data_IF_125641879347
#
_entry.id   IF_125641879347
#
_cell.length_a   1.000
_cell.length_b   1.000
_cell.length_c   1.000
_cell.angle_alpha   90.00
_cell.angle_beta   90.00
_cell.angle_gamma   90.00
#
_symmetry.space_group_name_H-M   'P 1'
#
loop_
_entity.id
_entity.type
_entity.pdbx_description
1 polymer ?
#
# COMPACT_ATOMS: atom_id res chain seq x y z
N UNK A 1 6.14 -14.79 -15.22
CA UNK A 1 7.21 -14.30 -14.18
C UNK A 1 8.45 -13.39 -14.48
N UNK A 2 9.13 -14.08 -15.23
CA UNK A 2 10.66 -13.74 -15.55
C UNK A 2 10.06 -12.03 -16.27
N UNK A 3 9.24 -11.70 -17.17
CA UNK A 3 9.16 -10.60 -17.80
C UNK A 3 8.67 -9.02 -16.87
N UNK A 4 8.36 -9.52 -15.48
CA UNK A 4 7.81 -8.18 -15.17
C UNK A 4 9.09 -7.23 -14.64
N UNK A 5 9.71 -6.43 -15.02
CA UNK A 5 10.58 -5.00 -14.25
C UNK A 5 10.28 -5.31 -13.02
N UNK A 6 11.24 -5.90 -12.08
CA UNK A 6 11.05 -5.29 -10.24
C UNK A 6 11.55 -3.70 -10.10
N UNK A 7 10.09 -3.44 -9.66
CA UNK A 7 9.79 -2.28 -8.98
C UNK A 7 11.57 -1.78 -8.12
N UNK A 8 12.27 -0.60 -8.25
CA UNK A 8 13.01 -0.31 -7.56
C UNK A 8 12.52 -0.25 -6.03
N UNK A 9 13.33 -0.85 -4.97
CA UNK A 9 11.86 -0.72 -3.62
C UNK A 9 13.55 0.21 -2.71
N UNK A 10 12.98 1.24 -1.94
CA UNK A 10 14.19 1.58 -1.26
C UNK A 10 14.53 1.00 -0.38
N UNK A 11 15.74 1.31 0.14
CA UNK A 11 16.70 0.25 1.19
C UNK A 11 15.92 0.96 2.92
N UNK A 12 15.06 0.46 3.54
CA UNK A 12 14.72 0.57 4.62
C UNK A 12 15.48 0.40 5.54
N UNK A 13 16.45 1.11 5.92
CA UNK A 13 17.54 1.25 6.67
C UNK A 13 17.17 1.36 8.52
N UNK A 14 17.01 0.33 9.06
CA UNK A 14 16.42 0.39 10.24
C UNK A 14 17.59 0.49 10.85
N UNK A 15 17.42 1.30 12.29
CA UNK A 15 18.32 2.47 13.04
C UNK A 15 18.42 0.89 14.76
N UNK A 16 18.34 -0.37 14.27
CA UNK A 16 18.32 -1.61 15.19
C UNK A 16 18.93 -2.56 14.08
N UNK A 17 19.58 -1.88 13.22
CA UNK A 17 19.88 -3.19 12.30
C UNK A 17 21.36 -4.40 12.63
N UNK A 18 21.85 -3.97 13.92
CA UNK A 18 22.58 -4.48 14.39
C UNK A 18 22.25 -5.67 16.05
N UNK A 19 20.90 -5.69 16.22
CA UNK A 19 20.51 -6.57 16.73
C UNK A 19 19.38 -7.89 16.37
N UNK A 20 19.32 -9.07 16.90
CA UNK A 20 18.84 -10.17 16.74
C UNK A 20 17.42 -9.78 16.85
N UNK A 21 16.81 -10.84 16.75
CA UNK A 21 15.07 -11.07 17.72
C UNK A 21 14.35 -9.73 17.37
N UNK A 22 14.54 -8.96 16.59
CA UNK A 22 13.40 -7.59 16.25
C UNK A 22 12.16 -7.93 15.81
N UNK A 23 11.98 -9.03 15.41
CA UNK A 23 10.42 -9.69 14.84
C UNK A 23 9.63 -9.96 16.07
N UNK A 24 8.59 -9.30 15.93
CA UNK A 24 7.42 -9.76 17.14
C UNK A 24 7.70 -11.20 16.82
N UNK A 25 7.15 -11.79 18.02
CA UNK A 25 7.32 -13.19 18.46
C UNK A 25 6.02 -14.17 17.85
N UNK A 26 4.51 -12.99 18.05
CA UNK A 26 3.73 -13.31 17.46
C UNK A 26 3.70 -13.38 15.78
N UNK A 27 4.29 -13.37 15.47
CA UNK A 27 4.39 -13.50 13.75
C UNK A 27 5.46 -14.70 13.45
N UNK A 28 5.95 -15.11 14.75
CA UNK A 28 7.40 -16.68 14.41
C UNK A 28 6.67 -17.54 13.70
N UNK A 29 6.25 -18.21 12.81
CA UNK A 29 5.59 -19.17 12.74
C UNK A 29 7.07 -20.45 13.65
N UNK A 30 6.51 -21.04 14.66
CA UNK A 30 6.92 -22.13 14.90
C UNK A 30 6.69 -23.41 14.59
N UNK A 31 8.16 -23.93 14.35
CA UNK A 31 7.90 -25.25 13.52
C UNK A 31 7.43 -26.82 13.76
N UNK A 32 7.40 -26.82 15.47
CA UNK A 32 6.57 -27.11 16.35
C UNK A 32 5.56 -27.32 16.85
N UNK A 33 4.94 -26.62 16.35
CA UNK A 33 3.14 -26.43 16.32
C UNK A 33 2.76 -26.98 14.90
N UNK A 34 1.62 -27.89 15.51
CA UNK A 34 1.26 -28.65 14.71
C UNK A 34 0.32 -28.33 13.52
N UNK A 35 0.70 -27.45 13.18
CA UNK A 35 -0.32 -26.16 11.67
C UNK A 35 0.96 -26.44 10.99
N UNK A 36 1.90 -26.99 10.93
CA UNK A 36 2.87 -26.83 9.27
C UNK A 36 2.02 -26.85 7.77
N UNK A 37 1.97 -26.24 7.39
CA UNK A 37 1.34 -26.35 5.49
C UNK A 37 2.48 -27.53 5.10
N UNK A 38 1.78 -29.12 5.12
CA UNK A 38 2.43 -30.02 4.49
C UNK A 38 3.13 -29.98 2.97
N UNK A 39 3.34 -28.75 2.64
CA UNK A 39 3.35 -28.21 0.88
C UNK A 39 4.83 -27.68 1.47
N UNK A 40 4.95 -27.23 2.98
CA UNK A 40 6.62 -26.98 3.37
C UNK A 40 7.58 -27.93 3.04
N UNK A 41 8.64 -26.89 2.23
CA UNK A 41 9.92 -27.97 1.92
C UNK A 41 10.66 -28.09 2.97
N UNK A 42 10.78 -26.97 4.62
CA UNK A 42 11.45 -26.91 5.12
C UNK A 42 10.76 -26.93 6.44
N UNK A 43 9.95 -28.11 6.56
CA UNK A 43 9.71 -27.98 8.01
C UNK A 43 9.68 -27.74 9.67
N UNK A 44 10.91 -27.99 9.42
CA UNK A 44 11.67 -27.66 10.47
C UNK A 44 12.61 -26.11 10.88
N UNK A 45 11.91 -24.87 9.62
CA UNK A 45 12.46 -23.72 10.09
C UNK A 45 11.40 -23.08 10.43
N UNK A 46 11.95 -21.94 11.51
CA UNK A 46 11.39 -21.16 11.91
C UNK A 46 10.87 -19.87 10.51
N UNK A 47 9.68 -20.22 10.26
CA UNK A 47 9.06 -19.10 9.05
C UNK A 47 8.75 -17.60 9.67
N UNK A 48 8.34 -16.27 9.07
CA UNK A 48 8.00 -15.11 9.47
C UNK A 48 6.00 -15.38 8.71
N UNK A 49 5.22 -15.24 9.45
CA UNK A 49 3.90 -14.93 8.75
C UNK A 49 4.18 -13.92 8.17
N UNK A 50 3.70 -13.30 6.79
CA UNK A 50 3.63 -12.33 6.62
C UNK A 50 2.13 -11.62 6.29
N UNK A 51 2.00 -10.98 6.87
CA UNK A 51 -0.23 -10.59 6.62
C UNK A 51 0.49 -9.83 5.53
N UNK A 52 -1.15 -9.92 4.58
CA UNK A 52 -1.69 -9.79 3.90
C UNK A 52 -1.88 -8.29 4.02
N UNK A 53 -1.74 -6.63 2.80
CA UNK A 53 -1.55 -5.61 3.16
C UNK A 53 -3.07 -5.44 3.50
N UNK A 54 -3.36 -4.60 4.48
CA UNK A 54 -4.37 -4.21 5.57
C UNK A 54 -5.47 -4.45 4.13
N UNK A 55 -6.49 -4.86 3.80
CA UNK A 55 -7.43 -4.55 2.52
C UNK A 55 -8.45 -3.35 2.84
N UNK A 56 -8.64 -2.91 4.37
CA UNK A 56 -8.62 -1.54 4.44
C UNK A 56 -8.71 -1.04 4.21
N UNK A 57 -7.08 -0.43 3.78
CA UNK A 57 -6.46 0.62 3.73
C UNK A 57 -6.98 0.51 1.83
N UNK A 58 -6.55 -0.29 1.62
CA UNK A 58 -6.95 -0.08 -0.29
C UNK A 58 -8.33 0.32 -0.39
N UNK A 59 -9.59 -0.51 0.34
CA UNK A 59 -10.94 0.16 0.41
C UNK A 59 -11.18 1.54 0.86
N UNK A 60 -10.30 2.15 1.92
CA UNK A 60 -10.47 3.31 1.97
C UNK A 60 -9.22 4.29 0.71
N UNK A 61 -8.93 4.10 0.35
CA UNK A 61 -8.00 4.74 -0.87
C UNK A 61 -9.02 4.84 -1.89
N UNK A 62 -9.52 4.02 -2.76
CA UNK A 62 -10.65 3.72 -3.33
C UNK A 62 -11.70 4.68 -3.06
N UNK A 63 -12.21 4.46 -2.07
CA UNK A 63 -13.52 5.22 -1.68
C UNK A 63 -13.32 6.60 -1.83
N UNK A 64 -12.09 7.44 -1.04
CA UNK A 64 -11.13 8.43 -1.49
C UNK A 64 -11.50 9.03 -2.74
N UNK A 65 -10.78 7.78 -3.47
CA UNK A 65 -10.46 8.58 -5.13
C UNK A 65 -11.81 8.96 -5.74
N UNK A 66 -13.09 7.80 -5.38
CA UNK A 66 -14.34 8.01 -6.19
C UNK A 66 -14.78 9.43 -5.17
N UNK A 67 -14.91 9.86 -4.33
CA UNK A 67 -14.98 11.28 -3.66
C UNK A 67 -14.26 12.41 -4.53
N UNK A 68 -13.05 12.36 -4.33
CA UNK A 68 -12.25 13.19 -5.34
C UNK A 68 -13.39 13.62 -6.88
N UNK A 69 -13.29 12.29 -7.66
CA UNK A 69 -14.11 12.58 -9.08
C UNK A 69 -15.20 13.06 -9.19
N UNK A 70 -15.90 12.89 -8.09
CA UNK A 70 -17.77 13.16 -7.74
C UNK A 70 -17.30 14.48 -7.15
N UNK A 71 -16.46 15.20 -6.78
CA UNK A 71 -16.37 16.88 -6.06
C UNK A 71 -15.44 17.32 -7.73
N UNK A 72 -14.56 16.49 -8.04
CA UNK A 72 -14.06 17.10 -9.59
C UNK A 72 -15.43 17.54 -10.57
N UNK A 73 -16.29 16.54 -11.14
CA UNK A 73 -17.43 16.88 -11.68
C UNK A 73 -18.80 17.68 -11.06
N UNK A 74 -18.62 18.18 -9.34
CA UNK A 74 -19.54 18.85 -9.09
C UNK A 74 -19.09 20.24 -9.63
N UNK A 75 -20.23 21.24 -10.00
CA UNK A 75 -20.34 22.62 -10.17
C UNK A 75 -19.63 23.63 -9.09
N UNK A 76 -20.29 22.98 -7.62
CA UNK A 76 -19.50 23.67 -6.66
C UNK A 76 -18.12 24.14 -6.74
N UNK A 77 -17.73 25.43 -5.63
CA UNK A 77 -16.54 25.67 -5.09
C UNK A 77 -16.22 24.91 -4.31
N UNK A 78 -15.23 24.40 -4.62
CA UNK A 78 -14.55 23.50 -3.52
C UNK A 78 -13.11 24.38 -2.68
N UNK A 79 -13.23 23.99 -1.42
CA UNK A 79 -12.60 24.84 -0.49
C UNK A 79 -11.01 24.83 -0.51
N UNK A 80 -10.79 23.44 0.02
CA UNK A 80 -9.82 23.09 -0.06
C UNK A 80 -9.97 21.44 -0.14
N UNK A 81 -8.83 20.77 -0.82
CA UNK A 81 -8.87 19.21 -0.75
C UNK A 81 -7.45 18.53 -0.55
N UNK A 82 -7.39 17.82 0.00
CA UNK A 82 -6.07 17.00 -0.42
C UNK A 82 -6.34 15.67 -0.85
N UNK A 83 -5.32 15.39 -1.98
CA UNK A 83 -5.38 13.59 -2.24
C UNK A 83 -4.55 13.13 -1.62
N UNK A 84 -5.25 12.11 -0.74
CA UNK A 84 -4.60 11.44 0.26
C UNK A 84 -3.73 10.36 -0.59
N UNK A 85 -4.05 9.87 -1.74
CA UNK A 85 -2.78 8.95 -2.83
C UNK A 85 -1.59 9.65 -3.18
N UNK A 86 -1.88 11.31 -3.46
CA UNK A 86 -0.57 11.23 -3.81
C UNK A 86 0.16 12.75 -2.84
N UNK A 87 -0.47 12.55 -1.47
CA UNK A 87 0.11 13.60 -0.38
C UNK A 87 0.41 15.17 -1.16
N UNK A 88 -0.75 15.45 -1.89
CA UNK A 88 -1.22 16.76 -2.59
C UNK A 88 -1.95 17.77 -1.94
N UNK A 89 -1.89 18.94 -1.71
CA UNK A 89 -3.23 19.83 -1.25
C UNK A 89 -3.79 20.85 -2.46
N UNK A 90 -4.42 20.74 -2.90
CA UNK A 90 -5.86 21.41 -3.92
C UNK A 90 -6.33 22.30 -3.82
N UNK A 91 -6.06 23.43 -4.04
CA UNK A 91 -6.91 25.20 -3.55
C UNK A 91 -8.09 25.25 -4.46
N UNK A 92 -8.64 24.48 -5.68
CA UNK A 92 -9.78 24.89 -6.52
C UNK A 92 -9.95 23.78 -7.16
N UNK A 93 -11.32 23.65 -7.67
CA UNK A 93 -12.07 22.52 -8.73
C UNK A 93 -11.33 22.02 -9.66
N UNK A 94 -10.72 23.37 -10.31
CA UNK A 94 -9.91 23.13 -11.54
C UNK A 94 -8.81 22.57 -11.66
N UNK A 95 -8.15 22.69 -10.09
CA UNK A 95 -6.60 21.90 -9.89
C UNK A 95 -6.79 20.86 -9.77
N UNK A 96 -7.95 20.37 -8.58
CA UNK A 96 -8.30 19.11 -8.69
C UNK A 96 -8.83 18.18 -10.28
N UNK A 97 -9.40 18.56 -10.74
CA UNK A 97 -9.49 18.31 -12.13
C UNK A 97 -8.61 18.32 -13.08
N UNK A 98 -6.93 18.67 -13.06
CA UNK A 98 -6.02 18.85 -13.29
C UNK A 98 -5.41 17.29 -13.38
N UNK A 99 -5.05 17.79 -11.21
CA UNK A 99 -4.49 16.32 -11.06
C UNK A 99 -5.04 15.30 -11.20
N UNK A 100 -6.02 14.98 -11.69
CA UNK A 100 -6.86 13.71 -11.51
C UNK A 100 -6.71 13.38 -12.96
N UNK A 101 -6.22 13.99 -13.80
CA UNK A 101 -6.01 13.74 -15.53
C UNK A 101 -4.30 13.09 -14.91
N UNK A 102 -3.56 13.76 -14.43
CA UNK A 102 -1.98 13.58 -14.32
C UNK A 102 -1.58 12.45 -14.55
N UNK A 103 -0.30 11.94 -14.85
CA UNK A 103 0.33 10.67 -15.41
C UNK A 103 0.32 9.91 -13.93
N UNK A 104 0.85 10.76 -13.16
CA UNK A 104 1.31 10.08 -12.00
C UNK A 104 0.58 9.77 -10.75
N UNK A 105 -0.75 10.40 -10.87
CA UNK A 105 -2.32 10.30 -10.40
C UNK A 105 -2.60 8.73 -10.75
N UNK A 106 -3.02 8.55 -12.25
CA UNK A 106 -3.25 7.38 -12.88
C UNK A 106 -2.19 5.75 -12.52
N UNK A 107 -0.92 6.02 -12.33
CA UNK A 107 -0.14 5.16 -12.29
C UNK A 107 -0.13 5.08 -10.84
N UNK A 108 -0.55 5.83 -9.69
CA UNK A 108 -0.61 5.49 -8.23
C UNK A 108 -1.95 4.77 -8.15
N UNK A 109 -3.18 5.08 -8.90
CA UNK A 109 -4.68 4.82 -8.81
C UNK A 109 -4.10 3.31 -9.37
N UNK A 110 -3.44 2.54 -10.44
CA UNK A 110 -3.02 1.74 -11.12
C UNK A 110 -2.79 0.67 -9.93
N UNK A 111 -1.50 1.52 -9.38
CA UNK A 111 -1.01 0.36 -8.19
C UNK A 111 -1.71 0.43 -7.25
N UNK A 112 -2.51 0.95 -6.46
CA UNK A 112 -3.85 0.56 -5.53
C UNK A 112 -4.38 -0.64 -6.23
N UNK A 113 -4.97 -0.98 -7.33
CA UNK A 113 -5.44 -1.82 -7.79
C UNK A 113 -5.04 -3.29 -7.66
N UNK A 114 -3.58 -3.00 -7.89
CA UNK A 114 -3.01 -4.49 -8.04
C UNK A 114 -2.42 -5.30 -7.23
#
# INVERSE_FOLDING_TARGET
>A
LLKKKRKPQEIQVSRKQFRWNLLNTDHLLNPSESNVDERAIFKLHWGVELEEEDSNHVQEMLKHVKDLQSKASSSESIKEITCKLCQVVLQSSQALRLHLQTAQHKDREEDLLR
#
